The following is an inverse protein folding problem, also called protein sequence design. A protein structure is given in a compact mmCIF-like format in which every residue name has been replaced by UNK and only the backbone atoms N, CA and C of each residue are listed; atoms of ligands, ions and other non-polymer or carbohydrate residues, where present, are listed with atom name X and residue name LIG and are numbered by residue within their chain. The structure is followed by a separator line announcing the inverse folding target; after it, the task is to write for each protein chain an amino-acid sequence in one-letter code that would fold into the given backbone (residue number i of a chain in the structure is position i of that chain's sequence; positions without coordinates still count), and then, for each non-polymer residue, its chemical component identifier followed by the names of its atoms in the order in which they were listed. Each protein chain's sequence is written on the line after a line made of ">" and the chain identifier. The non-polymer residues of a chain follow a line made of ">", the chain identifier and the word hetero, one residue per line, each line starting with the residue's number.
data_IF_294709078810
#
_entry.id   IF_294709078810
#
_cell.length_a   1.000
_cell.length_b   1.000
_cell.length_c   1.000
_cell.angle_alpha   90.00
_cell.angle_beta   90.00
_cell.angle_gamma   90.00
#
_symmetry.space_group_name_H-M   'P 1'
#
loop_
_entity.id
_entity.type
_entity.pdbx_description
1 polymer ?
#
# COMPACT_ATOMS: atom_id res chain seq x y z
N UNK A 1 7.36 -17.06 -20.58
CA UNK A 1 7.96 -17.36 -19.03
C UNK A 1 7.04 -17.37 -18.40
N UNK A 2 7.37 -18.29 -17.56
CA UNK A 2 6.33 -18.40 -16.39
C UNK A 2 7.45 -17.61 -15.28
N UNK A 3 7.04 -17.02 -15.01
CA UNK A 3 7.46 -15.53 -13.67
C UNK A 3 7.15 -16.42 -12.65
N UNK A 4 7.60 -17.83 -12.25
CA UNK A 4 7.11 -18.42 -11.24
C UNK A 4 6.91 -17.22 -9.80
N UNK A 5 6.28 -16.73 -9.47
CA UNK A 5 6.01 -15.78 -8.28
C UNK A 5 6.14 -16.41 -7.34
N UNK A 6 7.57 -15.97 -6.71
CA UNK A 6 8.58 -15.99 -5.26
C UNK A 6 7.25 -16.20 -3.82
N UNK A 7 6.65 -16.86 -3.76
CA UNK A 7 5.38 -16.89 -2.55
C UNK A 7 5.80 -17.36 -0.91
N UNK A 8 6.50 -16.07 -0.29
CA UNK A 8 7.05 -16.42 1.01
C UNK A 8 5.34 -16.54 2.30
N UNK A 9 5.72 -17.26 2.52
CA UNK A 9 4.45 -17.83 3.79
C UNK A 9 5.07 -17.80 5.20
N UNK A 10 4.79 -17.05 5.74
CA UNK A 10 4.91 -16.29 7.21
C UNK A 10 3.86 -16.40 8.13
N UNK A 11 4.02 -16.60 9.66
CA UNK A 11 2.80 -15.92 10.77
C UNK A 11 2.50 -14.45 11.03
N UNK A 12 1.52 -14.02 10.97
CA UNK A 12 1.47 -12.73 11.58
C UNK A 12 0.72 -12.82 12.65
N UNK A 13 0.91 -11.53 13.75
CA UNK A 13 -0.30 -11.48 14.74
C UNK A 13 -1.12 -10.26 14.21
N UNK A 14 -2.85 -10.47 14.39
CA UNK A 14 -3.38 -9.22 13.79
C UNK A 14 -4.51 -9.59 14.43
N UNK A 15 -5.22 -8.22 14.77
CA UNK A 15 -6.54 -7.69 15.62
C UNK A 15 -7.87 -8.33 15.02
N UNK A 16 -8.85 -9.16 15.21
CA UNK A 16 -9.40 -10.16 14.41
C UNK A 16 -10.62 -9.30 14.06
N UNK A 17 -11.04 -8.32 14.47
CA UNK A 17 -12.08 -7.49 13.91
C UNK A 17 -11.83 -6.60 12.53
N UNK A 18 -10.58 -6.43 12.70
CA UNK A 18 -9.54 -5.78 11.73
C UNK A 18 -9.76 -6.79 10.21
N UNK A 19 -9.55 -7.76 10.64
CA UNK A 19 -9.69 -9.00 9.68
C UNK A 19 -10.69 -9.36 8.91
N UNK A 20 -11.76 -9.13 9.96
CA UNK A 20 -12.78 -9.25 10.02
C UNK A 20 -13.87 -8.51 8.91
N UNK A 21 -13.36 -7.38 9.16
CA UNK A 21 -14.08 -5.94 7.86
C UNK A 21 -12.84 -5.76 7.01
N UNK A 22 -11.50 -5.86 6.98
CA UNK A 22 -11.24 -6.48 5.87
C UNK A 22 -11.62 -7.20 4.51
N UNK A 23 -11.90 -8.61 5.45
CA UNK A 23 -12.55 -9.75 4.43
C UNK A 23 -13.60 -8.75 3.73
N UNK A 24 -14.63 -8.16 4.52
CA UNK A 24 -15.73 -7.66 4.00
C UNK A 24 -15.99 -6.67 3.94
N UNK A 25 -14.76 -5.90 3.39
CA UNK A 25 -14.70 -4.43 2.40
C UNK A 25 -14.15 -5.30 0.99
N UNK A 26 -13.19 -6.12 1.09
CA UNK A 26 -12.47 -7.28 -0.10
C UNK A 26 -13.06 -8.10 -0.51
N UNK A 27 -14.85 -8.29 -0.15
CA UNK A 27 -15.65 -9.55 -0.17
C UNK A 27 -13.90 -11.08 -0.63
N UNK A 28 -13.21 -10.87 -0.25
CA UNK A 28 -12.40 -12.05 -0.15
C UNK A 28 -12.85 -12.98 0.34
N UNK A 29 -12.78 -14.20 -0.01
CA UNK A 29 -13.25 -15.76 0.74
C UNK A 29 -11.80 -16.02 1.69
N UNK A 30 -10.46 -15.66 0.82
CA UNK A 30 -9.23 -15.79 1.76
C UNK A 30 -8.15 -15.16 2.37
N UNK A 31 -8.08 -15.11 3.57
CA UNK A 31 -7.20 -14.01 4.38
C UNK A 31 -6.28 -13.85 3.54
N UNK A 32 -5.03 -14.92 3.10
CA UNK A 32 -4.40 -14.41 2.35
C UNK A 32 -4.21 -13.65 1.53
N UNK A 33 -5.61 -13.32 0.53
CA UNK A 33 -5.70 -12.62 -0.49
C UNK A 33 -6.32 -11.36 -0.01
N UNK A 34 -7.31 -11.22 0.79
CA UNK A 34 -7.37 -9.87 0.78
C UNK A 34 -6.36 -9.05 1.99
N UNK A 35 -5.07 -9.62 2.61
CA UNK A 35 -4.04 -9.18 2.87
C UNK A 35 -3.24 -8.63 2.11
N UNK A 36 -3.04 -9.48 0.49
CA UNK A 36 -2.17 -9.10 -0.36
C UNK A 36 -2.76 -7.83 -0.98
N UNK A 37 -4.94 -7.71 -0.74
CA UNK A 37 -4.74 -6.31 -1.74
C UNK A 37 -4.64 -5.07 -1.09
N UNK A 38 -4.69 -5.63 -0.05
CA UNK A 38 -4.57 -4.42 1.49
C UNK A 38 -3.17 -3.65 1.24
N UNK A 39 -1.98 -4.91 1.43
CA UNK A 39 -1.04 -4.15 1.59
C UNK A 39 -0.71 -4.11 0.04
N UNK A 40 -1.21 -4.08 -0.79
CA UNK A 40 -0.79 -3.35 -2.18
C UNK A 40 -1.47 -2.04 -2.47
N UNK A 41 -2.70 -2.41 -2.02
CA UNK A 41 -3.14 -0.45 -1.74
C UNK A 41 -2.21 0.33 -0.91
N UNK A 42 -2.18 -0.39 0.04
CA UNK A 42 -0.92 0.61 1.45
C UNK A 42 0.07 1.74 0.21
N UNK A 43 0.84 0.38 0.14
CA UNK A 43 2.12 0.57 -0.43
C UNK A 43 1.92 1.52 -1.85
N UNK A 44 1.01 1.58 -2.40
CA UNK A 44 0.20 2.71 -3.92
C UNK A 44 -0.02 3.77 -3.57
N UNK A 45 -0.67 3.76 -2.13
CA UNK A 45 -1.22 4.73 -1.47
C UNK A 45 -0.09 5.85 -0.88
N UNK A 46 0.81 5.10 -0.23
CA UNK A 46 2.00 5.44 0.30
C UNK A 46 3.20 6.45 -0.63
N UNK A 47 3.63 5.01 -1.63
CA UNK A 47 3.89 6.33 -2.63
C UNK A 47 3.82 7.22 -3.63
N UNK A 48 2.05 7.38 -3.72
CA UNK A 48 1.74 8.71 -3.98
C UNK A 48 1.68 9.75 -3.66
N UNK A 49 1.69 9.56 -1.71
CA UNK A 49 2.11 10.18 -0.89
C UNK A 49 3.13 11.28 -0.97
N UNK A 50 4.12 10.20 -1.29
CA UNK A 50 5.52 10.64 -1.50
C UNK A 50 6.04 11.26 -2.37
N UNK A 51 5.28 11.02 -3.26
CA UNK A 51 5.58 11.38 -4.62
C UNK A 51 4.83 13.39 -4.58
N UNK A 52 3.85 13.04 -3.97
CA UNK A 52 2.83 14.37 -3.85
C UNK A 52 4.34 15.49 -2.97
N UNK A 53 4.13 14.86 -1.92
CA UNK A 53 5.15 15.60 -1.20
C UNK A 53 6.50 16.23 -1.64
N UNK A 54 6.88 14.79 -2.62
CA UNK A 54 8.73 15.35 -3.41
C UNK A 54 8.00 16.73 -4.50
N UNK A 55 7.11 16.72 -4.76
CA UNK A 55 6.81 17.43 -5.72
C UNK A 55 6.41 18.90 -5.31
N UNK A 56 5.95 19.20 -4.13
CA UNK A 56 5.49 20.45 -3.20
C UNK A 56 7.26 21.10 -2.85
N UNK A 57 8.01 19.82 -2.37
CA UNK A 57 9.53 20.91 -2.02
C UNK A 57 9.81 21.25 -3.36
N UNK A 58 9.41 20.31 -4.49
CA UNK A 58 10.39 21.08 -5.42
C UNK A 58 10.04 22.60 -6.12
N UNK A 59 8.51 22.27 -6.43
CA UNK A 59 7.70 23.96 -6.02
C UNK A 59 8.08 24.62 -5.61
N UNK A 60 8.68 24.70 -3.66
CA UNK A 60 8.49 25.54 -2.59
C UNK A 60 10.18 26.17 -3.05
N UNK A 61 10.96 24.89 -3.75
CA UNK A 61 12.56 25.54 -3.82
C UNK A 61 12.76 26.56 -5.12
N UNK A 62 11.90 26.19 -6.74
CA UNK A 62 12.10 27.01 -7.34
C UNK A 62 11.20 28.54 -6.92
N UNK A 63 10.09 28.56 -5.98
CA UNK A 63 9.29 29.88 -5.87
C UNK A 63 10.25 30.53 -5.13
N UNK A 64 11.01 30.22 -4.29
CA UNK A 64 12.13 31.15 -3.54
C UNK A 64 13.45 31.98 -4.41
N UNK A 65 13.47 30.91 -5.45
CA UNK A 65 14.67 31.81 -6.36
C UNK A 65 14.60 33.03 -7.57
N UNK A 66 13.15 33.11 -7.55
CA UNK A 66 12.18 34.73 -7.93
C UNK A 66 11.97 35.58 -7.19
N UNK A 67 12.42 35.85 -6.40
CA UNK A 67 12.48 36.78 -5.21
C UNK A 67 13.58 37.42 -5.27
#
# INVERSE_FOLDING_TARGET
>A
MDTKKNILRFTVSMEKDLLDELLRITGQRKKSKAINVACREFVRMKQKENLLYLKGKIFSHFAEETK
#
